data_IF_487593587063
#
_entry.id   IF_487593587063
#
_cell.length_a   1.000
_cell.length_b   1.000
_cell.length_c   1.000
_cell.angle_alpha   90.00
_cell.angle_beta   90.00
_cell.angle_gamma   90.00
#
_symmetry.space_group_name_H-M   'P 1'
#
loop_
_entity.id
_entity.type
_entity.pdbx_description
1 polymer ?
#
# COMPACT_ATOMS: atom_id res chain seq x y z
N UNK A 1 8.88 -0.42 -17.15
CA UNK A 1 10.02 -0.43 -18.59
C UNK A 1 11.32 -0.33 -17.14
N UNK A 2 12.41 -0.47 -17.93
CA UNK A 2 13.57 -1.59 -17.35
C UNK A 2 13.71 0.01 -15.70
N UNK A 3 13.45 0.90 -16.08
CA UNK A 3 13.90 2.39 -15.15
C UNK A 3 13.18 2.17 -13.79
N UNK A 4 11.87 2.03 -13.66
CA UNK A 4 11.11 1.18 -12.87
C UNK A 4 11.12 0.48 -12.04
N UNK A 5 11.93 -0.82 -12.67
CA UNK A 5 13.01 -2.06 -11.80
C UNK A 5 13.74 -1.47 -11.16
N UNK A 6 14.73 -0.82 -12.11
CA UNK A 6 16.42 -0.44 -11.49
C UNK A 6 15.81 0.97 -10.16
N UNK A 7 14.86 1.81 -10.83
CA UNK A 7 14.55 2.75 -9.11
C UNK A 7 13.58 1.88 -7.88
N UNK A 8 13.02 0.68 -8.41
CA UNK A 8 12.38 -0.42 -6.98
C UNK A 8 13.60 -0.57 -6.56
N UNK A 9 14.90 -1.15 -7.12
CA UNK A 9 15.55 -1.95 -6.46
C UNK A 9 16.26 -0.93 -5.88
N UNK A 10 16.82 0.30 -6.50
CA UNK A 10 18.10 1.08 -5.98
C UNK A 10 17.43 1.69 -4.49
N UNK A 11 16.05 2.05 -4.58
CA UNK A 11 14.97 2.27 -3.33
C UNK A 11 15.19 1.29 -2.34
N UNK A 12 14.89 0.04 -3.04
CA UNK A 12 14.77 -0.76 -1.91
C UNK A 12 16.24 -0.92 -1.39
N UNK A 13 17.48 -0.70 -1.84
CA UNK A 13 18.51 -0.90 -1.09
C UNK A 13 19.13 0.02 -0.09
N UNK A 14 18.47 1.40 -0.57
CA UNK A 14 18.90 2.13 -0.27
C UNK A 14 18.23 2.66 1.47
N UNK A 15 16.96 2.16 1.21
CA UNK A 15 16.12 2.17 2.84
C UNK A 15 16.51 1.12 3.23
N UNK A 16 17.28 -0.10 2.83
CA UNK A 16 16.87 -0.97 3.53
C UNK A 16 15.68 -1.93 3.54
N UNK A 17 15.04 -1.34 2.59
CA UNK A 17 13.54 -1.89 3.22
C UNK A 17 13.19 -3.73 3.26
N UNK A 18 12.48 -3.91 3.72
CA UNK A 18 11.65 -5.52 4.17
C UNK A 18 10.87 -5.32 2.49
N UNK A 19 9.91 -4.44 2.16
CA UNK A 19 9.72 -4.71 1.18
C UNK A 19 9.48 -2.87 0.40
N UNK A 20 9.32 -3.18 -1.07
CA UNK A 20 9.12 -1.62 -1.59
C UNK A 20 7.76 -1.67 -2.66
N UNK A 21 7.09 -1.12 -2.47
CA UNK A 21 5.75 -0.49 -3.59
C UNK A 21 6.21 0.49 -4.67
N UNK A 22 5.55 0.39 -6.07
CA UNK A 22 5.42 1.44 -6.43
C UNK A 22 4.64 2.46 -6.07
N UNK A 23 4.06 3.94 -6.46
CA UNK A 23 3.07 4.36 -7.09
C UNK A 23 2.56 3.92 -8.10
N UNK A 24 1.23 3.96 -8.03
CA UNK A 24 0.23 3.32 -9.20
C UNK A 24 -0.73 4.76 -9.54
N UNK A 25 -0.37 4.49 -10.68
CA UNK A 25 -2.11 5.50 -11.45
C UNK A 25 -2.88 4.61 -11.96
N UNK A 26 -3.94 5.70 -12.10
CA UNK A 26 -5.42 5.03 -12.96
C UNK A 26 -4.79 5.11 -14.55
N UNK A 27 -5.12 4.81 -15.22
CA UNK A 27 -5.23 5.51 -16.99
C UNK A 27 -5.66 6.65 -17.22
N UNK A 28 -6.57 7.34 -16.13
CA UNK A 28 -6.79 8.83 -16.04
C UNK A 28 -5.92 9.94 -15.95
N UNK A 29 -4.30 9.38 -14.83
CA UNK A 29 -3.29 9.97 -14.53
C UNK A 29 -3.70 10.20 -13.16
N UNK A 30 -4.48 10.09 -12.51
CA UNK A 30 -4.77 10.04 -11.27
C UNK A 30 -4.13 9.30 -10.07
N UNK A 31 -3.95 9.37 -9.21
CA UNK A 31 -3.39 8.38 -8.14
C UNK A 31 -4.26 7.58 -7.99
N UNK A 32 -3.95 5.95 -7.91
CA UNK A 32 -4.26 4.89 -7.40
C UNK A 32 -3.93 4.29 -6.19
N UNK A 33 -2.39 4.26 -6.04
CA UNK A 33 -1.98 3.58 -4.91
C UNK A 33 -0.64 4.68 -4.22
N UNK A 34 -0.82 5.04 -3.37
CA UNK A 34 0.43 5.56 -2.92
C UNK A 34 1.38 5.42 -1.14
N UNK A 35 1.15 4.20 -1.04
CA UNK A 35 1.21 3.41 0.46
C UNK A 35 0.01 3.09 0.97
N UNK A 36 -0.14 2.47 1.78
CA UNK A 36 -1.33 2.40 2.62
C UNK A 36 -1.09 2.46 4.10
N UNK A 37 -1.91 3.11 4.74
CA UNK A 37 -1.99 3.27 6.30
C UNK A 37 -3.02 2.61 6.57
N UNK A 38 -2.82 2.02 8.13
CA UNK A 38 -4.10 1.53 8.93
C UNK A 38 -4.97 2.53 9.20
N UNK A 39 -6.14 2.02 9.39
CA UNK A 39 -7.59 2.85 9.65
C UNK A 39 -7.94 2.35 11.03
N UNK A 40 -8.82 3.16 11.87
CA UNK A 40 -9.82 2.73 12.67
C UNK A 40 -10.74 2.93 12.47
N UNK A 41 -11.55 2.95 11.37
CA UNK A 41 -12.73 2.95 10.94
C UNK A 41 -13.14 1.80 10.68
N UNK A 42 -14.02 1.13 11.28
CA UNK A 42 -14.67 -0.12 11.20
C UNK A 42 -14.61 -0.83 9.33
N UNK A 43 -14.94 -0.06 8.94
CA UNK A 43 -15.20 -0.45 7.12
C UNK A 43 -14.44 -0.55 6.34
N UNK A 44 -12.98 0.57 6.62
CA UNK A 44 -11.97 0.18 5.80
C UNK A 44 -10.57 -0.19 7.22
N UNK A 45 -10.35 -1.06 6.65
CA UNK A 45 -8.92 -1.87 7.08
C UNK A 45 -7.63 -0.80 7.13
N UNK A 46 -7.37 -0.59 5.77
CA UNK A 46 -6.40 0.03 5.14
C UNK A 46 -6.75 1.31 4.07
N UNK A 47 -6.13 2.34 3.98
CA UNK A 47 -6.44 3.19 3.02
C UNK A 47 -5.31 3.93 2.14
N UNK A 48 -5.26 4.36 0.91
CA UNK A 48 -4.18 4.86 0.41
C UNK A 48 -4.60 6.14 0.33
N UNK A 49 -3.50 6.97 1.10
CA UNK A 49 -3.76 8.47 0.43
C UNK A 49 -3.62 9.13 -0.42
N UNK A 50 -4.56 10.04 -0.95
CA UNK A 50 -4.97 10.79 -2.04
C UNK A 50 -5.32 10.16 -2.88
N UNK A 51 -5.87 9.06 -2.74
CA UNK A 51 -6.73 8.25 -4.15
C UNK A 51 -7.49 8.94 -5.03
N UNK A 52 -7.41 8.71 -6.23
CA UNK A 52 -8.64 9.28 -6.67
C UNK A 52 -7.55 11.06 -6.94
N UNK A 53 -6.89 11.19 -6.61
CA UNK A 53 -6.47 12.61 -6.49
C UNK A 53 -5.42 12.97 -8.07
N UNK A 54 -5.45 14.36 -8.95
CA UNK A 54 -4.15 14.41 -9.96
C UNK A 54 -2.92 14.35 -9.37
N UNK A 55 -2.03 14.23 -9.81
CA UNK A 55 -0.79 13.91 -9.97
C UNK A 55 -0.04 15.67 -9.51
N UNK A 56 -1.06 16.52 -10.37
CA UNK A 56 -0.79 17.83 -10.41
C UNK A 56 -1.06 18.80 -9.69
N UNK A 57 -2.55 18.34 -9.44
CA UNK A 57 -2.98 18.70 -8.44
C UNK A 57 -1.95 18.75 -7.04
N UNK A 58 -1.03 18.26 -6.51
CA UNK A 58 0.00 18.28 -5.79
C UNK A 58 1.23 19.56 -5.42
N UNK A 59 1.12 20.17 -6.72
CA UNK A 59 1.77 21.56 -6.93
C UNK A 59 1.16 22.69 -6.47
N UNK A 60 -0.35 22.37 -6.67
CA UNK A 60 -0.86 24.17 -6.45
C UNK A 60 -1.62 23.92 -5.01
N UNK A 61 -2.38 22.87 -4.56
CA UNK A 61 -2.31 22.80 -3.14
C UNK A 61 -1.35 23.03 -1.99
N UNK A 62 -0.33 22.69 -2.24
CA UNK A 62 0.84 22.72 -1.10
C UNK A 62 1.72 24.22 -1.48
N UNK A 63 1.15 25.31 -0.68
CA UNK A 63 1.98 26.20 -0.96
C UNK A 63 3.60 26.40 -0.83
N UNK A 64 3.86 25.45 -0.18
CA UNK A 64 4.80 24.96 0.35
C UNK A 64 5.92 24.34 -0.53
N UNK A 65 5.31 24.22 -1.82
CA UNK A 65 6.60 23.01 -2.91
C UNK A 65 6.86 21.58 -2.12
N UNK A 66 6.87 21.40 -3.21
CA UNK A 66 7.50 19.27 -2.78
C UNK A 66 7.84 18.97 -1.44
N UNK A 67 7.28 19.91 -0.42
CA UNK A 67 7.08 18.96 0.94
C UNK A 67 6.24 18.49 1.48
N UNK A 68 4.92 18.35 0.67
CA UNK A 68 4.55 16.97 1.54
C UNK A 68 4.58 15.51 1.65
N UNK A 69 4.77 14.99 2.61
CA UNK A 69 5.82 13.42 2.72
C UNK A 69 5.16 12.72 1.58
N UNK A 70 4.24 12.58 1.24
CA UNK A 70 3.47 11.52 0.21
C UNK A 70 3.79 11.70 -0.89
N UNK A 71 4.59 12.96 -1.33
CA UNK A 71 5.03 13.21 -2.28
C UNK A 71 6.40 13.12 -3.05
N UNK A 72 7.53 12.49 -2.04
CA UNK A 72 8.33 11.20 -1.66
C UNK A 72 8.62 10.26 -1.57
N UNK A 73 9.38 9.38 -1.71
CA UNK A 73 9.42 8.17 -1.18
C UNK A 73 9.19 8.25 0.12
N UNK A 74 8.46 7.22 0.97
CA UNK A 74 8.28 7.82 2.26
C UNK A 74 8.04 6.34 3.47
N UNK A 75 7.93 6.03 3.86
CA UNK A 75 7.63 4.61 4.67
C UNK A 75 6.13 4.66 4.85
N UNK A 76 5.36 3.68 5.02
CA UNK A 76 4.24 3.20 5.13
C UNK A 76 3.70 1.58 6.18
N UNK A 77 2.30 1.83 6.29
CA UNK A 77 2.46 0.80 6.86
C UNK A 77 1.89 -0.97 6.03
N UNK A 78 1.72 -0.02 4.81
CA UNK A 78 1.52 -1.32 3.86
C UNK A 78 1.30 -1.04 2.17
N UNK A 79 2.43 -1.47 1.20
CA UNK A 79 1.60 -1.81 -0.36
C UNK A 79 1.20 -2.76 -0.66
N UNK A 80 0.82 -2.52 -1.84
CA UNK A 80 -0.07 -3.46 -2.86
C UNK A 80 1.00 -4.54 -3.71
N UNK A 81 0.11 -5.70 -3.93
CA UNK A 81 1.05 -6.50 -4.64
C UNK A 81 1.27 -6.25 -5.84
N UNK A 82 0.47 -5.27 -6.38
CA UNK A 82 0.15 -5.21 -7.87
C UNK A 82 1.71 -4.41 -8.51
N UNK A 83 2.19 -3.72 -7.45
CA UNK A 83 3.94 -3.57 -8.08
C UNK A 83 4.36 -3.46 -6.60
N UNK A 84 5.26 -4.42 -6.36
CA UNK A 84 5.69 -5.01 -5.18
C UNK A 84 7.27 -5.54 -5.42
N UNK A 85 8.12 -5.13 -4.92
CA UNK A 85 9.32 -5.79 -4.69
C UNK A 85 9.84 -6.11 -3.20
N UNK A 86 10.54 -7.55 -3.21
CA UNK A 86 10.76 -7.76 -1.84
C UNK A 86 11.79 -9.03 -1.87
N UNK A 87 12.67 -9.21 -1.37
CA UNK A 87 13.94 -10.90 -1.34
C UNK A 87 12.89 -11.72 -1.31
N UNK A 88 13.12 -12.95 -1.93
CA UNK A 88 12.72 -14.25 -2.09
C UNK A 88 12.81 -14.98 -0.97
N UNK A 89 14.21 -14.66 0.02
CA UNK A 89 14.49 -15.48 1.49
C UNK A 89 13.72 -14.75 2.13
N UNK A 90 13.42 -13.58 2.59
CA UNK A 90 12.43 -12.88 3.17
C UNK A 90 11.23 -12.97 3.22
N UNK A 91 10.57 -13.87 2.13
CA UNK A 91 8.93 -13.85 1.70
C UNK A 91 8.67 -15.42 2.04
N UNK A 92 9.90 -16.30 1.34
CA UNK A 92 9.98 -17.63 1.92
C UNK A 92 10.06 -17.61 3.75
N UNK A 93 10.61 -17.04 3.98
CA UNK A 93 10.61 -17.06 5.79
C UNK A 93 9.76 -16.45 6.40
N UNK A 94 8.30 -15.55 6.19
CA UNK A 94 7.32 -15.53 6.50
C UNK A 94 6.30 -15.70 5.57
N UNK A 95 6.53 -17.24 4.80
CA UNK A 95 5.61 -18.20 4.68
C UNK A 95 4.94 -18.11 3.33
N UNK A 96 5.40 -16.67 2.71
CA UNK A 96 4.54 -16.38 1.49
C UNK A 96 3.60 -15.82 1.40
N UNK A 97 2.32 -15.47 0.39
CA UNK A 97 0.93 -15.14 0.92
C UNK A 97 0.07 -16.04 1.60
N UNK A 98 -0.95 -15.44 2.48
CA UNK A 98 -1.88 -16.33 3.04
C UNK A 98 -3.04 -16.67 2.27
N UNK A 99 -3.39 -18.00 1.84
CA UNK A 99 -3.49 -18.74 0.80
C UNK A 99 -5.57 -18.74 1.35
N UNK A 100 -5.50 -17.87 2.47
CA UNK A 100 -7.22 -18.03 3.01
C UNK A 100 -7.71 -16.33 2.41
N UNK A 101 -6.56 -15.75 2.46
CA UNK A 101 -7.35 -14.52 1.69
C UNK A 101 -7.03 -14.32 0.43
N UNK A 102 -8.11 -14.92 -0.47
CA UNK A 102 -7.83 -15.17 -1.56
C UNK A 102 -7.84 -14.27 -3.03
N UNK A 103 -8.40 -13.42 -2.52
CA UNK A 103 -8.81 -11.91 -3.18
C UNK A 103 -8.00 -10.59 -2.58
N UNK A 104 -8.23 -10.23 -1.56
CA UNK A 104 -7.62 -9.23 -1.29
C UNK A 104 -7.39 -9.08 0.57
N UNK A 105 -6.46 -8.45 0.54
CA UNK A 105 -5.83 -8.01 1.61
C UNK A 105 -4.52 -9.16 1.91
N UNK A 106 -4.51 -9.58 1.09
CA UNK A 106 -2.93 -10.97 1.02
C UNK A 106 -1.75 -9.93 1.07
N UNK A 107 -1.79 -9.13 0.53
CA UNK A 107 -1.13 -7.89 0.22
C UNK A 107 -0.69 -7.72 1.53
N UNK A 108 -1.46 -6.69 1.97
CA UNK A 108 -1.66 -6.44 3.08
C UNK A 108 -0.96 -7.05 4.48
N UNK A 109 -1.64 -8.42 4.96
CA UNK A 109 -1.34 -9.19 5.11
C UNK A 109 0.23 -9.59 5.30
N UNK A 110 0.80 -9.51 3.83
CA UNK A 110 2.39 -10.47 4.10
C UNK A 110 2.82 -8.94 4.46
N UNK A 111 2.31 -7.75 4.04
CA UNK A 111 3.19 -6.11 4.74
C UNK A 111 3.57 -6.26 6.33
N UNK A 112 2.33 -6.76 7.09
CA UNK A 112 2.13 -6.78 8.44
C UNK A 112 3.12 -8.12 9.31
N UNK A 113 2.91 -9.35 8.25
CA UNK A 113 4.30 -10.20 8.93
C UNK A 113 5.17 -10.19 8.37
N UNK A 114 5.80 -9.02 7.59
CA UNK A 114 6.96 -8.79 7.22
C UNK A 114 7.36 -7.84 8.08
N UNK A 115 6.15 -6.76 8.73
CA UNK A 115 6.95 -5.86 9.93
C UNK A 115 7.22 -6.80 11.11
N UNK A 116 6.17 -7.50 11.30
CA UNK A 116 6.11 -8.27 12.76
C UNK A 116 7.52 -9.20 13.00
N UNK A 117 7.93 -9.73 11.98
CA UNK A 117 9.53 -10.47 11.98
C UNK A 117 10.96 -9.47 11.54
N UNK A 118 10.62 -8.56 10.91
CA UNK A 118 11.82 -7.68 10.63
C UNK A 118 11.57 -5.86 11.14
N UNK A 119 11.17 -5.87 12.29
CA UNK A 119 10.74 -4.38 13.02
C UNK A 119 11.47 -3.50 12.44
N UNK A 120 12.87 -3.94 12.15
CA UNK A 120 13.89 -3.04 12.32
C UNK A 120 14.56 -2.36 10.55
N UNK A 121 13.33 -3.31 9.37
CA UNK A 121 13.34 -2.44 8.49
C UNK A 121 12.27 -2.35 7.39
N UNK A 122 12.30 -1.44 6.81
CA UNK A 122 10.64 -0.50 6.74
C UNK A 122 10.32 -1.25 5.93
N UNK A 123 8.84 -0.89 5.12
CA UNK A 123 8.16 -0.94 4.11
C UNK A 123 7.82 0.74 3.42
N UNK A 124 8.38 0.47 2.48
CA UNK A 124 8.56 1.97 1.50
C UNK A 124 7.78 2.33 0.24
N UNK A 125 7.02 2.76 0.01
CA UNK A 125 6.30 3.24 -0.68
C UNK A 125 7.19 4.24 -2.27
N UNK A 126 8.21 3.41 -3.38
CA UNK A 126 8.72 4.45 -4.03
C UNK A 126 7.42 5.43 -4.80
N UNK A 127 7.62 6.60 -4.14
CA UNK A 127 7.45 7.90 -5.14
C UNK A 127 7.51 8.08 -7.16
N UNK A 128 8.85 8.26 -6.58
CA UNK A 128 9.36 8.30 -7.89
C UNK A 128 9.22 7.07 -9.36
N UNK A 129 8.72 5.76 -8.67
CA UNK A 129 8.02 5.11 -10.00
C UNK A 129 6.54 5.40 -10.01
N UNK A 130 6.31 5.53 -11.28
CA UNK A 130 4.99 5.76 -11.46
C UNK A 130 4.46 4.80 -12.33
N UNK A 131 4.04 3.95 -12.41
CA UNK A 131 3.42 2.74 -12.81
C UNK A 131 1.58 2.76 -12.86
N UNK A 132 1.38 2.93 -14.52
CA UNK A 132 -0.10 2.70 -14.72
C UNK A 132 -0.54 1.22 -14.42
N UNK A 133 -1.90 1.27 -13.40
CA UNK A 133 -2.52 -0.08 -13.58
C UNK A 133 -3.69 -0.01 -13.60
N UNK A 134 -3.72 -1.23 -14.68
CA UNK A 134 -5.76 -1.34 -15.35
C UNK A 134 -6.05 -2.21 -14.09
N UNK A 135 -6.71 -1.22 -13.37
CA UNK A 135 -7.63 -2.34 -12.53
C UNK A 135 -9.04 -2.61 -12.82
N UNK A 136 -9.25 -3.78 -12.52
CA UNK A 136 -10.56 -4.50 -12.98
C UNK A 136 -10.22 -5.25 -14.66
N UNK A 137 -9.27 -5.11 -15.25
CA UNK A 137 -9.53 -5.55 -16.32
C UNK A 137 -9.34 -7.28 -16.39
N UNK A 138 -8.79 -7.94 -15.57
CA UNK A 138 -8.80 -9.03 -15.83
C UNK A 138 -9.96 -9.79 -14.61
N UNK A 139 -10.55 -9.25 -13.74
CA UNK A 139 -11.17 -9.27 -12.63
C UNK A 139 -12.87 -9.17 -12.66
N UNK A 140 -13.47 -7.87 -13.41
CA UNK A 140 -14.76 -7.56 -13.09
C UNK A 140 -14.65 -6.61 -11.87
N UNK A 141 -16.05 -5.45 -12.11
CA UNK A 141 -16.21 -4.84 -10.96
C UNK A 141 -16.99 -6.06 -9.70
N UNK A 142 -16.13 -5.39 -8.90
CA UNK A 142 -16.70 -5.89 -7.23
C UNK A 142 -18.03 -5.80 -7.13
N UNK A 143 -19.31 -5.93 -8.02
CA UNK A 143 -20.33 -5.03 -7.91
C UNK A 143 -21.25 -6.10 -7.46
N UNK A 144 -21.24 -7.53 -7.26
CA UNK A 144 -22.27 -8.25 -6.53
C UNK A 144 -22.12 -8.74 -5.31
N UNK A 145 -23.25 -8.93 -4.66
CA UNK A 145 -23.12 -9.41 -3.35
C UNK A 145 -22.46 -10.44 -2.65
N UNK A 146 -21.86 -11.64 -3.44
CA UNK A 146 -21.18 -12.43 -3.07
C UNK A 146 -19.88 -11.92 -3.07
N UNK A 147 -19.45 -11.09 -3.90
CA UNK A 147 -17.94 -10.25 -3.85
C UNK A 147 -17.81 -9.30 -2.45
N UNK A 148 -19.28 -8.88 -2.47
CA UNK A 148 -18.80 -7.86 -1.34
C UNK A 148 -18.83 -8.51 0.31
N UNK A 149 -20.08 -9.65 0.16
CA UNK A 149 -19.53 -10.57 1.41
C UNK A 149 -17.90 -10.81 1.64
N UNK A 150 -17.86 -11.94 0.50
CA UNK A 150 -16.15 -11.85 0.32
C UNK A 150 -14.85 -11.16 0.91
N UNK A 151 -15.33 -9.76 0.45
CA UNK A 151 -14.28 -8.06 0.95
C UNK A 151 -14.73 -8.23 2.50
N UNK A 152 -15.94 -8.53 2.85
CA UNK A 152 -16.15 -8.27 4.37
C UNK A 152 -15.51 -9.34 5.19
N UNK A 153 -15.45 -10.70 4.44
CA UNK A 153 -15.03 -11.90 5.15
C UNK A 153 -13.22 -11.88 5.64
N UNK A 154 -12.65 -11.29 4.18
CA UNK A 154 -11.33 -11.75 4.37
C UNK A 154 -10.76 -10.20 4.75
N UNK A 155 -11.59 -9.14 5.19
CA UNK A 155 -11.27 -7.82 5.89
C UNK A 155 -11.34 -8.55 7.55
N UNK A 156 -12.25 -8.84 7.83
CA UNK A 156 -12.14 -9.44 9.83
C UNK A 156 -11.50 -9.82 9.59
N UNK A 157 -10.77 -11.38 8.66
CA UNK A 157 -10.17 -12.43 8.71
C UNK A 157 -8.39 -11.65 9.13
N UNK A 158 -8.22 -9.97 8.29
CA UNK A 158 -6.98 -9.47 8.37
C UNK A 158 -7.11 -8.56 9.92
N UNK A 159 -8.08 -8.30 10.76
CA UNK A 159 -8.16 -7.37 11.80
C UNK A 159 -8.12 -8.45 13.02
N UNK A 160 -8.95 -9.53 12.66
CA UNK A 160 -8.82 -10.48 13.38
C UNK A 160 -7.05 -11.01 13.86
N UNK A 161 -6.62 -11.34 12.54
CA UNK A 161 -5.00 -11.86 12.80
C UNK A 161 -4.13 -10.65 13.44
N UNK A 162 -4.29 -9.53 13.11
CA UNK A 162 -3.68 -8.96 13.43
C UNK A 162 -3.88 -7.32 14.22
N UNK A 163 -4.75 -7.67 15.11
CA UNK A 163 -6.02 -6.81 16.09
C UNK A 163 -5.04 -6.11 17.20
N UNK A 164 -3.76 -5.99 17.28
CA UNK A 164 -3.11 -5.28 17.91
C UNK A 164 -2.88 -3.84 16.72
N UNK A 165 -2.58 -4.39 15.76
CA UNK A 165 -2.53 -2.91 14.71
C UNK A 165 -3.61 -2.21 15.09
N UNK A 166 -4.63 -2.97 14.81
CA UNK A 166 -6.10 -1.74 14.29
C UNK A 166 -6.55 -1.16 15.46
N UNK A 167 -5.66 -1.71 16.99
CA UNK A 167 -6.40 -0.87 18.52
C UNK A 167 -5.40 0.32 18.54
N UNK A 168 -4.27 0.66 17.69
CA UNK A 168 -3.23 1.35 17.92
C UNK A 168 -3.56 2.56 16.96
N UNK A 169 -3.42 3.96 17.06
CA UNK A 169 -3.28 4.53 15.71
C UNK A 169 -1.92 4.50 15.11
N UNK A 170 -1.83 4.22 13.70
CA UNK A 170 -0.75 4.36 12.73
C UNK A 170 -0.18 5.49 12.70
N UNK A 171 1.31 5.14 12.66
CA UNK A 171 2.23 6.49 13.31
C UNK A 171 1.96 6.94 11.65
N UNK A 172 1.52 6.81 10.51
CA UNK A 172 1.15 7.16 9.18
C UNK A 172 -0.18 8.06 8.96
N UNK A 173 -0.79 8.21 9.77
CA UNK A 173 -2.19 8.49 9.41
C UNK A 173 -2.31 10.16 10.14
N UNK A 174 -1.05 10.27 11.23
CA UNK A 174 -0.99 11.51 11.49
C UNK A 174 -0.57 13.05 10.86
N UNK A 175 -0.24 12.40 9.52
CA UNK A 175 -0.06 13.52 8.65
C UNK A 175 -1.17 14.30 7.69
N UNK A 176 -1.93 14.96 8.49
CA UNK A 176 -2.88 15.94 7.47
C UNK A 176 -3.52 15.36 6.50
N UNK A 177 -4.52 14.21 6.93
CA UNK A 177 -5.14 13.89 6.18
C UNK A 177 -6.56 14.82 5.45
N UNK A 178 -6.68 14.96 3.86
CA UNK A 178 -7.10 15.66 3.10
C UNK A 178 -8.84 15.47 3.97
N UNK A 179 -9.03 14.77 5.07
CA UNK A 179 -10.26 14.68 5.30
C UNK A 179 -10.66 14.84 6.75
N UNK A 180 -9.91 15.15 7.64
CA UNK A 180 -9.57 15.74 9.23
C UNK A 180 -10.11 16.94 9.03
#
# INVERSE_FOLDING_TARGET
>A
SNFAITTLLKTHHFYNAIITGSKLLYPSGRIQHNGLAITQEKHVAVHSPFRGQNTNLNHELLSDGDSHPWNRTHECSAVTAACMLMKKEDFLSIGGFNEELKVAYNDVDLCFRAKEKYTLRPIICATDTKIFHLESESRGLDDDDEKAARLYHERIKLINRHENLFTQPDKFTGVNHPLD
#
